data_IF_137453021869
#
_entry.id   IF_137453021869
#
_cell.length_a   1.000
_cell.length_b   1.000
_cell.length_c   1.000
_cell.angle_alpha   90.00
_cell.angle_beta   90.00
_cell.angle_gamma   90.00
#
_symmetry.space_group_name_H-M   'P 1'
#
loop_
_entity.id
_entity.type
_entity.pdbx_description
1 polymer ?
#
# COMPACT_ATOMS: atom_id res chain seq x y z
N UNK A 1 -7.73 42.43 -47.74
CA UNK A 1 -6.81 43.27 -48.52
C UNK A 1 -7.30 44.44 -48.02
N UNK A 2 -6.01 45.27 -47.71
CA UNK A 2 -5.98 46.62 -47.73
C UNK A 2 -6.86 47.34 -46.29
N UNK A 3 -5.79 48.56 -45.58
CA UNK A 3 -4.76 48.99 -46.15
C UNK A 3 -5.29 50.22 -44.42
N UNK A 4 -3.75 50.62 -44.03
CA UNK A 4 -3.80 51.59 -43.07
C UNK A 4 -4.18 52.39 -42.26
N UNK A 5 -4.23 53.25 -40.77
CA UNK A 5 -2.28 53.31 -40.58
C UNK A 5 -3.05 54.33 -39.62
N UNK A 6 -2.00 54.66 -38.37
CA UNK A 6 -1.49 56.21 -37.72
C UNK A 6 -2.56 56.67 -37.30
N UNK A 7 -2.68 57.28 -36.23
CA UNK A 7 -2.85 58.29 -35.38
C UNK A 7 -1.54 58.52 -34.49
N UNK A 8 -0.63 59.34 -34.73
CA UNK A 8 0.08 60.51 -34.75
C UNK A 8 0.16 61.18 -33.29
N UNK A 9 1.07 61.62 -32.98
CA UNK A 9 1.25 62.82 -31.87
C UNK A 9 2.49 62.32 -30.99
N UNK A 10 4.07 62.95 -31.32
CA UNK A 10 4.01 63.89 -31.30
C UNK A 10 4.13 65.01 -30.12
N UNK A 11 5.13 65.25 -29.08
CA UNK A 11 6.67 65.49 -29.27
C UNK A 11 7.47 65.82 -28.11
N UNK A 12 8.30 65.58 -28.01
CA UNK A 12 9.67 66.49 -27.69
C UNK A 12 9.60 67.16 -26.48
N UNK A 13 9.95 67.28 -25.33
CA UNK A 13 11.29 68.22 -24.78
C UNK A 13 12.43 67.76 -24.60
N UNK A 14 13.53 67.85 -24.71
CA UNK A 14 14.84 67.97 -24.06
C UNK A 14 15.39 68.60 -22.98
N UNK A 15 16.16 68.45 -22.26
CA UNK A 15 17.38 68.79 -20.94
C UNK A 15 17.53 67.94 -20.19
N UNK A 16 18.30 67.27 -19.33
CA UNK A 16 19.93 67.94 -19.21
C UNK A 16 20.89 67.58 -18.24
N UNK A 17 21.38 66.18 -18.15
CA UNK A 17 22.32 65.81 -17.53
C UNK A 17 21.55 65.88 -16.37
N UNK A 18 22.62 65.01 -14.92
CA UNK A 18 23.30 64.91 -14.40
C UNK A 18 23.17 63.43 -13.26
N UNK A 19 24.10 62.44 -13.05
CA UNK A 19 25.04 61.87 -12.26
C UNK A 19 24.07 61.22 -10.90
N UNK A 20 23.96 60.61 -10.86
CA UNK A 20 24.32 59.38 -10.06
C UNK A 20 23.91 57.76 -10.00
N UNK A 21 24.68 57.27 -9.67
CA UNK A 21 24.97 55.42 -9.88
C UNK A 21 24.28 54.72 -9.00
N UNK A 22 23.26 53.71 -9.69
CA UNK A 22 22.67 53.09 -8.75
C UNK A 22 23.02 51.34 -9.55
N UNK A 23 23.65 50.83 -10.25
CA UNK A 23 23.63 49.37 -10.24
C UNK A 23 23.04 48.76 -9.41
N UNK A 24 21.59 48.47 -9.82
CA UNK A 24 20.48 47.10 -9.42
C UNK A 24 20.80 46.25 -10.26
N UNK A 25 21.49 45.19 -9.83
CA UNK A 25 21.70 44.09 -10.26
C UNK A 25 21.06 42.98 -9.69
N UNK A 26 20.13 43.16 -9.94
CA UNK A 26 18.39 41.94 -10.13
C UNK A 26 18.50 40.66 -9.92
N UNK A 27 19.52 40.13 -8.73
CA UNK A 27 19.27 38.78 -8.48
C UNK A 27 17.83 38.10 -8.47
N UNK A 28 17.66 37.15 -9.89
CA UNK A 28 16.48 36.50 -9.58
C UNK A 28 16.67 35.05 -8.72
N UNK A 29 16.62 35.42 -7.40
CA UNK A 29 16.51 34.41 -6.59
C UNK A 29 15.71 33.26 -6.38
N UNK A 30 16.34 32.19 -7.08
CA UNK A 30 15.42 30.78 -7.54
C UNK A 30 15.05 30.65 -6.26
N UNK A 31 13.93 30.67 -5.59
CA UNK A 31 13.34 29.93 -4.49
C UNK A 31 12.90 28.45 -4.79
N UNK A 32 13.85 27.54 -4.62
CA UNK A 32 13.75 25.80 -4.89
C UNK A 32 12.32 25.61 -3.74
N UNK A 33 11.75 24.65 -4.06
CA UNK A 33 10.27 24.71 -3.34
C UNK A 33 10.76 23.64 -2.75
N UNK A 34 10.25 23.64 -1.31
CA UNK A 34 10.66 22.25 -0.05
C UNK A 34 10.27 20.94 -0.94
N UNK A 35 11.04 20.43 -1.33
CA UNK A 35 11.24 18.65 -1.25
C UNK A 35 9.66 18.23 -0.12
N UNK A 36 8.60 18.01 -0.55
CA UNK A 36 7.92 17.46 0.41
C UNK A 36 8.23 15.47 1.01
N UNK A 37 9.26 15.56 2.23
CA UNK A 37 9.16 14.39 2.26
C UNK A 37 8.12 13.93 2.75
N UNK A 38 8.57 12.61 2.68
CA UNK A 38 7.22 11.48 3.25
C UNK A 38 7.38 11.02 4.39
N UNK A 39 7.66 12.40 5.57
CA UNK A 39 7.88 12.34 7.18
C UNK A 39 7.05 11.88 7.90
N UNK A 40 6.04 11.20 7.61
CA UNK A 40 5.20 10.30 8.99
C UNK A 40 4.40 8.89 7.47
N UNK A 41 5.05 7.75 6.80
CA UNK A 41 5.00 7.10 6.21
C UNK A 41 5.68 6.00 7.42
N UNK A 42 5.26 4.94 7.97
CA UNK A 42 6.55 3.58 8.33
C UNK A 42 6.23 2.47 7.17
N UNK A 43 7.18 2.14 6.33
CA UNK A 43 7.35 1.15 5.42
C UNK A 43 7.34 -0.52 6.23
N UNK A 44 6.42 -1.29 5.67
CA UNK A 44 5.92 -2.50 6.91
C UNK A 44 6.44 -3.69 5.59
N UNK A 45 7.09 -4.78 5.81
CA UNK A 45 7.35 -5.51 5.34
C UNK A 45 6.09 -6.66 5.47
N UNK A 46 5.40 -6.61 6.46
CA UNK A 46 4.00 -7.51 5.69
C UNK A 46 2.46 -6.70 5.65
N UNK A 47 1.90 -7.31 5.16
CA UNK A 47 0.76 -6.54 4.95
C UNK A 47 -0.54 -7.52 5.30
N UNK A 48 -1.36 -7.31 5.86
CA UNK A 48 -2.34 -8.07 6.59
C UNK A 48 -3.58 -7.77 5.82
N UNK A 49 -3.95 -8.77 5.19
CA UNK A 49 -5.71 -9.03 4.29
C UNK A 49 -6.24 -9.72 4.83
N UNK A 50 -7.89 -8.96 4.90
CA UNK A 50 -8.89 -10.14 5.33
C UNK A 50 -9.45 -10.69 4.15
N UNK A 51 -10.02 -11.80 3.80
CA UNK A 51 -10.78 -12.18 2.87
C UNK A 51 -12.16 -12.63 3.57
N UNK A 52 -13.22 -12.84 3.01
CA UNK A 52 -14.18 -13.21 2.48
C UNK A 52 -14.77 -14.31 1.55
N UNK A 53 -14.96 -15.19 1.85
CA UNK A 53 -15.68 -16.36 0.82
C UNK A 53 -17.31 -16.24 0.83
N UNK A 54 -18.06 -15.55 0.00
CA UNK A 54 -19.54 -15.48 -0.01
C UNK A 54 -20.45 -16.56 -0.06
N UNK A 55 -19.15 -17.33 -0.46
CA UNK A 55 -20.58 -18.80 -0.80
C UNK A 55 -20.78 -19.33 0.71
N UNK A 56 -19.25 -19.37 1.75
CA UNK A 56 -19.36 -19.76 2.78
C UNK A 56 -19.57 -19.03 4.25
N UNK A 57 -19.50 -17.83 3.66
CA UNK A 57 -19.78 -16.47 4.82
C UNK A 57 -18.83 -16.29 5.40
N UNK A 58 -17.52 -17.03 5.59
CA UNK A 58 -16.22 -17.04 6.21
C UNK A 58 -15.17 -16.36 5.86
N UNK A 59 -15.16 -15.11 7.52
CA UNK A 59 -13.38 -14.25 7.05
C UNK A 59 -12.93 -15.00 7.69
N UNK A 60 -11.53 -14.96 6.93
CA UNK A 60 -10.34 -15.18 7.57
C UNK A 60 -9.39 -14.42 7.19
N UNK A 61 -8.18 -14.06 7.98
CA UNK A 61 -6.98 -13.20 7.73
C UNK A 61 -5.79 -14.00 7.41
N UNK A 62 -5.23 -13.17 6.59
CA UNK A 62 -4.14 -14.05 6.14
C UNK A 62 -2.91 -12.80 6.14
N UNK A 63 -1.40 -13.01 6.59
CA UNK A 63 -0.17 -12.35 6.52
C UNK A 63 0.30 -12.65 5.31
N UNK A 64 0.71 -11.61 4.02
CA UNK A 64 1.39 -11.49 2.97
C UNK A 64 2.45 -10.95 3.03
N UNK A 65 4.12 -11.17 2.85
CA UNK A 65 5.21 -10.66 2.83
C UNK A 65 5.08 -9.82 1.40
N UNK A 66 5.75 -8.67 1.26
CA UNK A 66 6.20 -7.33 0.25
C UNK A 66 6.36 -8.61 -0.83
N UNK A 67 5.99 -8.42 -2.08
CA UNK A 67 6.46 -9.22 -3.42
C UNK A 67 6.16 -10.38 -2.99
N UNK A 68 5.51 -11.16 -2.16
CA UNK A 68 5.29 -12.72 -2.41
C UNK A 68 3.36 -12.61 -2.66
N UNK A 69 3.32 -13.77 -3.23
CA UNK A 69 2.22 -14.32 -3.29
C UNK A 69 1.25 -15.00 -2.55
N UNK A 70 0.52 -14.58 -2.24
CA UNK A 70 -0.36 -15.80 -1.38
C UNK A 70 -2.08 -15.66 -2.05
N UNK A 71 -2.22 -17.11 -2.03
CA UNK A 71 -3.70 -17.39 -2.61
C UNK A 71 -4.57 -17.52 -1.84
N UNK A 72 -5.99 -17.32 -2.14
CA UNK A 72 -7.16 -16.71 -1.32
C UNK A 72 -7.99 -17.24 -2.09
N UNK A 73 -8.24 -18.45 -2.24
CA UNK A 73 -9.36 -19.31 -2.96
C UNK A 73 -9.55 -19.36 -4.60
N UNK A 74 -9.92 -18.86 -5.58
CA UNK A 74 -9.43 -18.18 -6.72
C UNK A 74 -8.66 -16.75 -6.90
N UNK A 75 -8.02 -16.15 -6.14
CA UNK A 75 -7.44 -14.83 -6.13
C UNK A 75 -5.92 -15.15 -5.95
N UNK A 76 -5.25 -14.59 -6.45
CA UNK A 76 -3.92 -14.67 -5.96
C UNK A 76 -3.32 -12.88 -5.61
N UNK A 77 -2.78 -12.33 -4.45
CA UNK A 77 -2.98 -11.72 -4.02
C UNK A 77 -1.53 -10.99 -3.68
N UNK A 78 -0.90 -9.97 -4.42
CA UNK A 78 0.23 -9.72 -4.08
C UNK A 78 0.48 -8.03 -4.06
N UNK A 79 1.08 -7.99 -2.77
CA UNK A 79 1.46 -6.95 -2.11
C UNK A 79 2.71 -6.34 -2.43
N UNK A 80 2.68 -4.66 -3.12
CA UNK A 80 4.04 -4.23 -3.60
C UNK A 80 4.70 -3.16 -2.76
N UNK A 81 3.59 -2.49 -2.47
CA UNK A 81 4.39 -1.55 -0.89
C UNK A 81 3.36 -1.56 0.32
N UNK A 82 3.18 -1.19 1.31
CA UNK A 82 2.61 -1.75 2.51
C UNK A 82 2.75 -0.01 3.38
N UNK A 83 2.33 0.89 3.59
CA UNK A 83 2.58 2.19 4.56
C UNK A 83 1.98 1.96 5.88
N UNK A 84 2.14 1.99 6.95
CA UNK A 84 1.32 2.84 8.00
C UNK A 84 1.55 4.38 8.92
N UNK A 85 0.82 4.12 9.41
CA UNK A 85 1.51 5.72 9.77
C UNK A 85 1.98 5.48 12.01
N UNK A 86 2.48 5.93 12.01
CA UNK A 86 2.72 6.22 13.66
C UNK A 86 1.49 6.21 14.70
N UNK A 87 1.72 5.82 15.60
CA UNK A 87 0.30 5.65 16.28
C UNK A 87 0.00 6.84 17.05
N UNK A 88 0.61 8.05 17.14
CA UNK A 88 0.48 9.33 17.34
C UNK A 88 -0.15 9.99 16.47
N UNK A 89 -0.08 9.36 15.48
CA UNK A 89 -1.21 10.33 14.30
C UNK A 89 -2.13 9.38 14.20
N UNK A 90 -3.59 9.76 13.35
CA UNK A 90 -4.59 9.26 13.12
C UNK A 90 -3.95 8.31 12.07
N UNK A 91 -4.54 6.87 12.60
CA UNK A 91 -4.35 5.15 11.60
C UNK A 91 -4.89 5.36 9.96
N UNK A 92 -4.09 5.62 9.37
CA UNK A 92 -4.01 5.50 7.82
C UNK A 92 -2.78 4.62 7.15
N UNK A 93 -3.63 3.81 6.42
CA UNK A 93 -2.95 2.22 6.20
C UNK A 93 -3.12 2.08 4.89
N UNK A 94 -1.79 2.21 3.91
CA UNK A 94 -2.24 1.95 2.71
C UNK A 94 -1.56 0.90 1.95
N UNK A 95 -1.71 -0.07 1.09
CA UNK A 95 -0.97 -0.75 0.46
C UNK A 95 -1.36 -0.86 -1.14
N UNK A 96 -0.42 -1.02 -2.11
CA UNK A 96 -0.13 -0.91 -3.53
C UNK A 96 -0.21 -2.53 -3.66
N UNK A 97 -1.28 -3.00 -4.47
CA UNK A 97 -1.79 -4.71 -4.50
C UNK A 97 -1.68 -4.71 -6.33
N UNK A 98 -1.33 -6.01 -6.61
CA UNK A 98 -1.80 -6.44 -7.46
C UNK A 98 -2.53 -7.82 -7.02
N UNK A 99 -4.17 -7.83 -7.43
CA UNK A 99 -4.73 -9.12 -7.35
C UNK A 99 -4.90 -9.66 -9.00
N UNK A 100 -4.67 -10.75 -9.23
CA UNK A 100 -4.75 -11.97 -10.49
C UNK A 100 -6.01 -12.84 -9.56
N UNK A 101 -6.74 -13.06 -11.04
CA UNK A 101 -7.90 -14.13 -10.24
C UNK A 101 -7.11 -15.45 -11.57
N UNK A 102 -7.97 -16.76 -10.59
CA UNK A 102 -7.77 -17.90 -11.55
C UNK A 102 -8.51 -18.67 -11.77
N UNK A 103 -8.84 -18.30 -13.32
CA UNK A 103 -10.13 -18.97 -14.10
C UNK A 103 -10.60 -20.03 -13.89
N UNK A 104 -11.49 -20.71 -14.21
CA UNK A 104 -11.87 -22.26 -14.46
C UNK A 104 -11.23 -23.22 -15.26
N UNK A 105 -10.61 -22.23 -16.36
CA UNK A 105 -10.21 -22.76 -17.67
C UNK A 105 -8.45 -22.65 -17.04
N UNK A 106 -8.35 -22.48 -16.01
CA UNK A 106 -6.94 -22.34 -15.29
C UNK A 106 -5.95 -21.16 -15.75
N UNK A 107 -6.90 -19.99 -16.23
CA UNK A 107 -5.91 -18.91 -16.82
C UNK A 107 -6.16 -18.14 -15.99
N UNK A 108 -4.36 -17.65 -15.79
CA UNK A 108 -4.23 -16.39 -14.84
C UNK A 108 -4.45 -15.13 -15.45
N UNK A 109 -5.34 -14.31 -14.50
CA UNK A 109 -5.61 -12.57 -15.65
C UNK A 109 -5.70 -11.68 -13.81
N UNK A 110 -5.08 -10.47 -14.46
CA UNK A 110 -4.95 -9.37 -13.83
C UNK A 110 -6.73 -8.69 -13.55
N UNK A 111 -7.18 -8.76 -12.22
CA UNK A 111 -8.23 -8.59 -11.92
C UNK A 111 -8.67 -7.11 -11.38
N UNK A 112 -7.21 -6.85 -10.69
CA UNK A 112 -7.30 -5.54 -9.59
C UNK A 112 -5.87 -4.75 -9.61
N UNK A 113 -5.49 -3.62 -9.53
CA UNK A 113 -4.20 -3.24 -9.19
C UNK A 113 -4.42 -1.43 -9.09
N UNK A 114 -3.26 -1.80 -8.09
CA UNK A 114 -4.01 -0.33 -7.22
C UNK A 114 -3.97 -0.10 -5.64
N UNK A 115 -4.15 1.02 -5.18
CA UNK A 115 -4.06 1.44 -3.52
C UNK A 115 -4.99 0.98 -3.17
N UNK A 116 -5.32 0.03 -2.18
CA UNK A 116 -6.08 -0.27 -0.79
C UNK A 116 -5.83 0.68 0.83
N UNK A 117 -7.04 0.64 0.96
CA UNK A 117 -7.25 1.52 2.47
C UNK A 117 -7.29 0.59 3.43
N UNK A 118 -6.75 0.70 4.56
CA UNK A 118 -7.24 -0.01 5.57
C UNK A 118 -8.67 0.42 6.28
N UNK A 119 -8.62 1.86 6.51
CA UNK A 119 -9.77 2.91 7.09
C UNK A 119 -11.10 2.38 5.99
N UNK A 120 -10.66 2.41 5.09
CA UNK A 120 -11.92 2.25 4.03
C UNK A 120 -11.50 1.18 2.83
N UNK A 121 -11.83 -0.20 3.46
CA UNK A 121 -12.28 -0.46 2.40
C UNK A 121 -13.27 -0.46 1.32
N UNK A 122 -14.15 -0.24 1.72
CA UNK A 122 -14.92 0.14 0.14
C UNK A 122 -14.82 1.02 -0.80
N UNK A 123 -13.90 1.70 -0.39
CA UNK A 123 -12.69 2.78 -1.44
C UNK A 123 -11.86 1.49 -3.06
N UNK A 124 -11.47 0.61 -2.59
CA UNK A 124 -10.99 0.19 -3.24
C UNK A 124 -10.37 -1.74 -3.02
N UNK A 125 -11.47 -1.95 -2.19
CA UNK A 125 -11.27 -3.47 -2.36
C UNK A 125 -11.79 -4.09 -3.08
N UNK A 126 -10.76 -5.81 -3.24
CA UNK A 126 -11.30 -6.18 -4.46
C UNK A 126 -12.57 -6.74 -4.42
N UNK A 127 -13.36 -6.70 -5.04
CA UNK A 127 -14.77 -7.40 -4.97
C UNK A 127 -15.03 -8.56 -6.12
N UNK A 128 -14.69 -9.53 -5.45
CA UNK A 128 -15.15 -10.68 -6.67
C UNK A 128 -16.31 -11.33 -6.40
N UNK A 129 -17.07 -12.01 -7.80
CA UNK A 129 -18.16 -12.20 -7.76
C UNK A 129 -18.46 -13.65 -6.15
N UNK A 130 -17.19 -13.95 -5.75
CA UNK A 130 -17.16 -15.25 -5.43
C UNK A 130 -16.23 -14.78 -4.13
N UNK A 131 -15.25 -14.02 -3.73
CA UNK A 131 -14.59 -14.01 -2.88
C UNK A 131 -14.35 -12.07 -2.50
N UNK A 132 -14.42 -11.48 -1.31
CA UNK A 132 -13.54 -10.45 -1.36
C UNK A 132 -12.50 -10.04 -0.71
N UNK A 133 -11.12 -9.56 -1.13
CA UNK A 133 -9.97 -9.27 -0.12
C UNK A 133 -10.28 -7.48 -0.36
N UNK A 134 -9.76 -7.44 1.16
CA UNK A 134 -9.04 -6.08 1.43
C UNK A 134 -8.11 -5.91 2.56
N UNK A 135 -7.22 -4.55 2.45
CA UNK A 135 -6.01 -4.42 3.32
C UNK A 135 -6.90 -4.63 4.76
N UNK A 136 -6.24 -4.91 6.18
CA UNK A 136 -7.00 -5.04 7.23
C UNK A 136 -5.67 -4.01 8.13
N UNK A 137 -4.37 -4.03 7.52
CA UNK A 137 -3.13 -3.84 8.54
C UNK A 137 -1.83 -3.95 8.07
N UNK A 138 -0.92 -3.05 7.63
CA UNK A 138 0.57 -3.59 7.94
C UNK A 138 1.10 -3.36 9.26
N UNK A 139 2.36 -4.64 8.87
CA UNK A 139 2.89 -4.93 10.04
C UNK A 139 4.18 -5.21 9.93
N UNK A 140 4.70 -4.89 11.10
CA UNK A 140 6.57 -4.88 11.03
C UNK A 140 7.31 -6.46 11.20
N UNK A 141 6.15 -7.30 12.22
CA UNK A 141 6.50 -8.92 11.94
C UNK A 141 4.98 -9.62 11.55
N UNK A 142 5.47 -11.35 11.49
CA UNK A 142 4.08 -12.09 10.99
C UNK A 142 4.38 -12.95 12.10
N UNK A 143 3.39 -13.74 12.72
CA UNK A 143 3.87 -14.87 12.77
C UNK A 143 3.80 -16.16 12.49
N UNK A 144 3.46 -16.09 10.81
CA UNK A 144 3.77 -16.54 9.60
C UNK A 144 5.54 -16.93 9.11
N UNK A 145 5.84 -17.56 9.16
CA UNK A 145 7.34 -17.85 8.99
C UNK A 145 7.82 -17.82 7.52
N UNK A 146 8.50 -16.50 7.00
CA UNK A 146 8.54 -16.24 5.54
C UNK A 146 9.06 -17.18 4.33
N UNK A 147 9.00 -17.05 3.46
CA UNK A 147 8.98 -18.11 2.50
C UNK A 147 10.51 -18.68 2.20
N UNK A 148 11.73 -17.86 3.05
CA UNK A 148 13.02 -17.66 2.82
C UNK A 148 13.28 -18.72 4.25
N UNK A 149 12.79 -18.48 5.15
CA UNK A 149 13.27 -18.94 6.96
C UNK A 149 12.89 -20.70 6.40
N UNK A 150 11.94 -21.03 5.56
CA UNK A 150 11.69 -22.67 5.42
C UNK A 150 12.87 -23.29 4.88
N UNK A 151 13.96 -22.71 4.67
CA UNK A 151 15.15 -23.54 4.06
C UNK A 151 16.35 -23.63 4.65
N UNK A 152 16.25 -23.94 6.06
CA UNK A 152 16.93 -23.79 6.74
C UNK A 152 16.11 -25.56 7.92
N UNK A 153 16.59 -26.90 7.10
CA UNK A 153 16.10 -27.89 7.96
C UNK A 153 17.69 -27.93 9.29
N UNK A 154 17.29 -27.62 10.67
CA UNK A 154 17.94 -28.68 11.52
C UNK A 154 17.37 -28.24 12.78
N UNK A 155 16.57 -28.71 13.96
CA UNK A 155 17.32 -28.95 15.04
C UNK A 155 16.20 -28.87 16.39
N UNK A 156 15.54 -29.53 16.43
CA UNK A 156 14.61 -29.81 17.50
C UNK A 156 14.63 -28.73 19.05
N UNK A 157 13.24 -28.94 18.83
CA UNK A 157 12.88 -28.89 20.39
C UNK A 157 11.31 -28.88 20.86
N UNK A 158 10.83 -30.57 20.59
CA UNK A 158 9.37 -30.57 20.86
C UNK A 158 9.06 -30.59 22.68
N UNK A 159 8.65 -29.86 22.84
CA UNK A 159 7.15 -29.35 23.97
C UNK A 159 5.86 -30.38 23.54
N UNK A 160 5.57 -31.70 23.89
CA UNK A 160 4.34 -32.17 23.47
C UNK A 160 3.94 -32.18 24.92
N UNK A 161 2.76 -31.17 25.35
CA UNK A 161 2.15 -31.15 26.32
C UNK A 161 1.23 -32.46 26.28
N UNK A 162 1.67 -33.34 27.72
CA UNK A 162 0.86 -34.61 27.94
C UNK A 162 -1.13 -34.13 28.26
N UNK A 163 -1.77 -34.56 27.21
CA UNK A 163 -2.96 -34.83 28.27
C UNK A 163 -3.17 -35.81 28.85
N UNK A 164 -3.31 -35.92 30.59
CA UNK A 164 -4.02 -37.09 30.71
C UNK A 164 -4.96 -37.54 30.14
N UNK A 165 -4.56 -38.87 29.81
CA UNK A 165 -5.79 -39.68 29.24
C UNK A 165 -6.57 -40.52 30.53
N UNK A 166 -8.44 -40.38 30.33
CA UNK A 166 -8.85 -41.41 31.57
C UNK A 166 -8.57 -42.78 31.21
N UNK A 167 -8.48 -43.56 32.72
CA UNK A 167 -8.16 -45.02 32.15
C UNK A 167 -10.29 -45.58 32.28
N UNK A 168 -10.71 -45.81 31.35
CA UNK A 168 -11.46 -47.02 30.81
C UNK A 168 -12.40 -47.49 32.18
N UNK A 169 -13.80 -47.70 31.55
CA UNK A 169 -14.27 -48.85 31.69
C UNK A 169 -13.95 -50.09 32.09
N UNK A 170 -14.35 -50.93 32.79
CA UNK A 170 -14.32 -52.44 32.44
C UNK A 170 -15.92 -52.72 32.97
N UNK A 171 -16.69 -53.29 31.32
CA UNK A 171 -17.35 -54.74 31.86
C UNK A 171 -17.08 -55.65 32.19
N UNK A 172 -17.83 -56.77 33.35
CA UNK A 172 -17.79 -58.30 32.97
C UNK A 172 -17.62 -58.53 34.54
N UNK A 173 -18.46 -59.29 34.76
CA UNK A 173 -18.93 -60.51 35.73
C UNK A 173 -18.69 -60.85 36.72
N UNK A 174 -19.92 -61.25 37.98
CA UNK A 174 -20.47 -62.15 38.21
C UNK A 174 -21.82 -62.11 38.75
#
# INVERSE_FOLDING_TARGET
MRILSRNTMGGRVWTGAAVAATMLAGSLAFAAPPAAGDAGRVANPVAEFAGIDKITGRIITFDVYIDETVQFGALQVTPRVCYSRPEAEAPKTDSFVEVDEITLDRKIRRIFTGWMFAESPGLNAVEHAVYDVWLKACKQKSDVPAPGAAKAPDGGSGKGGAAPADPGTTSGTN
#
